data_IF_633994185111
#
_entry.id   IF_633994185111
#
_cell.length_a   1.000
_cell.length_b   1.000
_cell.length_c   1.000
_cell.angle_alpha   90.00
_cell.angle_beta   90.00
_cell.angle_gamma   90.00
#
_symmetry.space_group_name_H-M   'P 1'
#
loop_
_entity.id
_entity.type
_entity.pdbx_description
1 polymer ?
#
# COMPACT_ATOMS: atom_id res chain seq x y z
N UNK A 1 -11.57 -3.52 1.83
CA UNK A 1 -10.59 -3.37 1.73
C UNK A 1 -10.27 -2.83 0.01
N UNK A 2 -8.63 -2.67 -0.43
CA UNK A 2 -8.49 -1.99 -1.73
C UNK A 2 -6.77 -2.39 -1.93
N UNK A 3 -6.54 -2.67 -3.04
CA UNK A 3 -5.43 -2.89 -3.75
C UNK A 3 -4.26 -1.80 -3.88
N UNK A 4 -3.36 -2.17 -3.36
CA UNK A 4 -2.27 -0.73 -3.74
C UNK A 4 -1.16 -1.61 -4.44
N UNK A 5 -1.05 -0.86 -5.66
CA UNK A 5 -0.03 -1.16 -6.45
C UNK A 5 1.50 -0.32 -5.56
N UNK A 6 2.40 -0.87 -4.96
CA UNK A 6 3.86 -0.53 -4.80
C UNK A 6 4.78 -0.55 -5.69
N UNK A 7 5.30 1.04 -6.57
CA UNK A 7 6.09 0.53 -7.40
C UNK A 7 7.67 1.05 -6.45
N UNK A 8 8.23 0.28 -6.40
CA UNK A 8 10.08 0.36 -5.94
C UNK A 8 11.09 1.22 -6.83
N UNK A 9 11.98 1.79 -6.57
CA UNK A 9 12.80 2.28 -7.07
C UNK A 9 13.12 2.04 -8.16
N UNK A 10 13.70 0.40 -7.69
CA UNK A 10 14.09 -0.73 -9.01
C UNK A 10 13.75 -1.08 -10.01
N UNK A 11 12.30 -0.42 -10.33
CA UNK A 11 11.25 -0.88 -11.25
C UNK A 11 10.46 -2.14 -10.53
N UNK A 12 10.61 -2.95 -9.75
CA UNK A 12 10.15 -3.58 -9.39
C UNK A 12 8.27 -3.65 -8.69
N UNK A 13 7.36 -3.92 -8.79
CA UNK A 13 6.17 -3.66 -8.42
C UNK A 13 5.39 -4.54 -7.63
N UNK A 14 4.82 -4.27 -6.31
CA UNK A 14 3.88 -5.43 -5.67
C UNK A 14 3.09 -4.45 -5.08
N UNK A 15 2.28 -5.67 -5.57
CA UNK A 15 0.30 -5.56 -5.24
C UNK A 15 0.43 -6.15 -3.29
N UNK A 16 -0.54 -5.28 -2.69
CA UNK A 16 -0.66 -5.42 -1.85
C UNK A 16 -2.29 -5.07 -1.17
N UNK A 17 -3.16 -5.66 -1.00
CA UNK A 17 -4.20 -5.15 -0.24
C UNK A 17 -4.55 -5.63 1.17
N UNK A 18 -5.04 -4.14 1.49
CA UNK A 18 -4.69 -3.61 2.74
C UNK A 18 -6.37 -2.91 2.61
N UNK A 19 -6.56 -2.40 4.07
CA UNK A 19 -7.84 -1.80 4.93
C UNK A 19 -6.93 -0.27 4.75
N UNK A 20 -5.81 -0.60 5.38
CA UNK A 20 -5.00 1.32 5.47
C UNK A 20 -3.98 1.07 5.32
N UNK A 21 -3.37 2.12 4.96
CA UNK A 21 -1.76 2.47 4.15
C UNK A 21 -1.45 3.62 5.70
N UNK A 22 -0.36 3.21 6.15
CA UNK A 22 0.16 4.12 7.49
C UNK A 22 1.54 5.08 7.08
N UNK A 23 1.32 6.04 6.69
CA UNK A 23 3.21 6.82 6.42
C UNK A 23 3.29 8.01 7.34
N UNK A 24 3.96 7.71 8.32
CA UNK A 24 4.14 8.83 8.89
C UNK A 24 5.41 8.94 9.11
N UNK A 25 5.99 9.89 8.32
CA UNK A 25 7.67 10.44 8.17
C UNK A 25 7.85 10.84 9.47
N UNK A 26 7.45 11.30 10.35
CA UNK A 26 7.81 11.74 12.00
C UNK A 26 7.81 10.73 12.85
N UNK A 27 7.47 9.47 12.44
CA UNK A 27 7.71 8.33 12.96
C UNK A 27 8.83 7.34 12.84
N UNK A 28 8.73 7.02 11.67
CA UNK A 28 10.02 6.27 11.21
C UNK A 28 9.90 6.15 9.95
N UNK A 29 10.84 5.02 9.28
CA UNK A 29 11.00 5.46 8.15
C UNK A 29 10.66 4.42 7.02
N UNK A 30 9.75 3.69 7.44
CA UNK A 30 8.71 2.78 7.05
C UNK A 30 7.18 2.87 6.72
N UNK A 31 6.67 2.62 5.72
CA UNK A 31 5.51 2.83 5.15
C UNK A 31 4.62 1.26 5.66
N UNK A 32 3.26 1.34 6.29
CA UNK A 32 2.79 0.14 6.92
C UNK A 32 1.41 0.09 6.33
N UNK A 33 1.19 -1.40 5.79
CA UNK A 33 -0.21 -1.75 5.21
C UNK A 33 -0.94 -2.35 6.18
N UNK A 34 -2.12 -2.07 6.75
CA UNK A 34 -3.05 -2.75 7.51
C UNK A 34 -3.64 -3.92 7.24
N UNK A 35 -4.41 -4.15 8.01
CA UNK A 35 -5.58 -5.21 7.20
C UNK A 35 -6.32 -4.61 8.19
N UNK A 36 -6.90 -3.76 9.25
CA UNK A 36 -7.76 -3.34 9.96
C UNK A 36 -7.18 -1.64 10.28
N UNK A 37 -8.63 -1.13 10.75
CA UNK A 37 -8.26 0.60 10.98
C UNK A 37 -7.88 0.63 12.12
N UNK A 38 -7.60 -0.37 13.20
CA UNK A 38 -7.34 -0.54 14.63
C UNK A 38 -5.52 -0.50 14.25
N UNK A 39 -4.78 -0.77 13.50
CA UNK A 39 -3.45 -0.68 13.26
C UNK A 39 -2.92 -1.79 13.97
N UNK A 40 -3.43 -3.32 13.85
CA UNK A 40 -3.02 -4.28 14.83
C UNK A 40 -2.84 -5.45 14.09
N UNK A 41 -3.05 -5.46 12.33
CA UNK A 41 -2.80 -6.75 11.77
C UNK A 41 -1.94 -6.15 10.39
N UNK A 42 -0.92 -6.31 11.05
CA UNK A 42 0.28 -6.03 9.72
C UNK A 42 0.08 -6.99 8.41
N UNK A 43 0.06 -6.11 7.69
CA UNK A 43 -0.08 -6.65 6.34
C UNK A 43 1.28 -7.05 5.16
N UNK A 44 2.12 -5.89 5.64
CA UNK A 44 3.17 -5.51 4.54
C UNK A 44 3.62 -4.37 5.38
N UNK A 45 4.78 -3.93 5.54
CA UNK A 45 5.63 -2.72 5.82
C UNK A 45 7.13 -2.44 4.30
N UNK A 46 7.15 -1.16 4.02
CA UNK A 46 8.65 -1.50 2.44
C UNK A 46 8.77 0.04 3.44
N UNK A 47 10.42 0.00 3.04
CA UNK A 47 10.99 1.12 3.48
C UNK A 47 10.90 2.36 2.65
N UNK A 48 10.52 3.32 3.15
CA UNK A 48 10.07 4.46 2.51
C UNK A 48 11.15 4.94 1.59
N UNK A 49 12.27 4.68 1.82
CA UNK A 49 13.32 5.27 0.58
C UNK A 49 13.49 4.60 -0.57
N UNK A 50 12.98 3.33 -0.46
CA UNK A 50 13.46 2.20 -1.61
C UNK A 50 11.86 2.62 -2.27
N UNK A 51 10.57 3.09 -1.69
CA UNK A 51 9.66 3.16 -2.52
C UNK A 51 9.25 4.47 -3.41
N UNK A 52 9.24 4.22 -4.48
CA UNK A 52 8.79 5.21 -5.59
C UNK A 52 7.43 5.71 -5.97
N UNK A 53 6.67 5.09 -5.57
CA UNK A 53 5.72 5.50 -5.77
C UNK A 53 4.10 4.48 -5.02
N UNK A 54 2.98 4.94 -4.89
CA UNK A 54 1.92 3.88 -4.44
C UNK A 54 0.47 3.94 -5.53
N UNK A 55 0.15 3.34 -5.85
CA UNK A 55 -0.61 3.86 -6.75
C UNK A 55 -1.98 2.91 -5.76
N UNK A 56 -3.46 4.23 -6.11
CA UNK A 56 -4.38 3.72 -4.75
C UNK A 56 -5.43 3.29 -6.08
N UNK A 57 -5.61 2.03 -5.75
CA UNK A 57 -6.94 1.60 -6.58
C UNK A 57 -8.14 1.39 -6.05
N UNK A 58 -9.09 1.46 -6.61
CA UNK A 58 -10.63 1.66 -5.43
C UNK A 58 -10.70 0.76 -4.38
N UNK A 59 -11.96 1.18 -3.79
CA UNK A 59 -11.83 0.11 -2.92
C UNK A 59 -12.70 -0.86 -3.46
N UNK A 60 -12.44 -2.10 -2.58
CA UNK A 60 -13.69 -2.96 -3.23
C UNK A 60 -12.77 -3.48 -4.27
N UNK A 61 -11.47 -3.40 -4.29
CA UNK A 61 -10.94 -3.77 -5.94
C UNK A 61 -11.28 -5.48 -5.64
N UNK A 62 -12.24 -5.35 -6.29
CA UNK A 62 -12.21 -6.48 -7.83
C UNK A 62 -11.96 -6.08 -8.70
N UNK A 63 -11.43 -6.63 -9.59
CA UNK A 63 -10.70 -6.62 -10.65
C UNK A 63 -12.01 -6.01 -11.60
N UNK A 64 -12.20 -4.64 -11.49
CA UNK A 64 -13.27 -4.78 -12.29
C UNK A 64 -12.43 -3.99 -13.50
N UNK A 65 -13.05 -3.64 -14.45
CA UNK A 65 -12.14 -3.15 -15.63
C UNK A 65 -12.55 -1.70 -15.66
N UNK A 66 -11.83 -0.67 -15.85
CA UNK A 66 -11.99 0.62 -15.92
C UNK A 66 -11.96 0.72 -17.10
N UNK A 67 -12.62 1.21 -17.21
CA UNK A 67 -12.33 2.29 -18.06
C UNK A 67 -12.79 2.88 -18.56
N UNK A 68 -12.67 3.17 -18.80
CA UNK A 68 -12.84 3.61 -19.22
C UNK A 68 -12.76 4.18 -19.22
#
# INVERSE_FOLDING_TARGET
MRAYEVVMRSGAKTEVTAEVLHDDPGLDDKIYFYRDKGLKQLVAYFLREEVAGIILGPENSIAVPRYK
#
